data_IF_245315180043
#
_entry.id   IF_245315180043
#
_cell.length_a   1.000
_cell.length_b   1.000
_cell.length_c   1.000
_cell.angle_alpha   90.00
_cell.angle_beta   90.00
_cell.angle_gamma   90.00
#
_symmetry.space_group_name_H-M   'P 1'
#
loop_
_entity.id
_entity.type
_entity.pdbx_description
1 polymer ?
#
# COMPACT_ATOMS: atom_id res chain seq x y z
N UNK A 1 39.94 20.33 -36.41
CA UNK A 1 39.55 21.26 -35.75
C UNK A 1 39.30 20.01 -34.51
N UNK A 2 39.98 19.79 -33.70
CA UNK A 2 39.60 18.23 -32.84
C UNK A 2 38.99 18.74 -31.60
N UNK A 3 37.76 17.83 -30.99
CA UNK A 3 36.88 18.28 -29.93
C UNK A 3 37.97 17.63 -28.84
N UNK A 4 37.96 18.25 -27.58
CA UNK A 4 38.42 18.11 -26.20
C UNK A 4 37.84 17.08 -25.78
N UNK A 5 38.18 15.56 -25.57
CA UNK A 5 38.29 14.43 -24.86
C UNK A 5 37.60 14.74 -23.04
N UNK A 6 36.51 14.64 -22.76
CA UNK A 6 36.33 15.18 -21.24
C UNK A 6 36.26 13.48 -20.95
N UNK A 7 37.60 13.17 -20.40
CA UNK A 7 37.67 12.24 -19.14
C UNK A 7 37.29 12.66 -17.46
N UNK A 8 35.87 12.57 -17.60
CA UNK A 8 35.38 12.90 -16.62
C UNK A 8 34.57 11.42 -15.56
N UNK A 9 35.64 10.65 -14.84
CA UNK A 9 35.13 10.22 -13.82
C UNK A 9 33.89 10.01 -13.36
N UNK A 10 33.26 9.13 -13.92
CA UNK A 10 31.61 9.18 -13.31
C UNK A 10 31.44 8.11 -11.92
N UNK A 11 31.70 8.60 -11.12
CA UNK A 11 31.61 8.15 -9.77
C UNK A 11 30.63 6.49 -9.81
N UNK A 12 31.16 5.84 -9.77
CA UNK A 12 30.42 4.01 -9.64
C UNK A 12 30.11 4.02 -7.99
N UNK A 13 28.92 5.49 -7.84
CA UNK A 13 28.18 5.02 -6.93
C UNK A 13 27.36 4.19 -6.85
N UNK A 14 27.68 2.79 -7.02
CA UNK A 14 26.88 1.42 -7.07
C UNK A 14 25.88 1.86 -5.69
N UNK A 15 24.64 2.60 -5.71
CA UNK A 15 23.87 2.83 -4.57
C UNK A 15 23.46 1.34 -4.20
N UNK A 16 24.00 0.97 -3.26
CA UNK A 16 23.78 -0.67 -2.54
C UNK A 16 22.05 -0.12 -2.74
N UNK A 17 21.24 -1.25 -3.60
CA UNK A 17 20.24 -1.42 -3.20
C UNK A 17 19.96 -2.15 -2.10
N UNK A 18 20.15 -1.67 -1.03
CA UNK A 18 20.27 -3.04 0.20
C UNK A 18 18.81 -3.43 -0.22
N UNK A 19 18.93 -4.93 0.16
CA UNK A 19 17.84 -5.49 -0.24
C UNK A 19 16.78 -5.22 1.26
N UNK A 20 17.25 -4.91 2.26
CA UNK A 20 16.58 -4.26 3.20
C UNK A 20 15.56 -3.03 3.04
N UNK A 21 15.95 -2.21 1.83
CA UNK A 21 14.97 -0.83 1.31
C UNK A 21 14.45 -1.62 0.65
N UNK A 22 14.49 -2.55 -0.12
CA UNK A 22 13.50 -2.85 -1.22
C UNK A 22 12.27 -4.09 -1.12
N UNK A 23 13.00 -4.61 0.39
CA UNK A 23 11.56 -5.47 1.63
C UNK A 23 10.97 -4.43 2.21
N UNK A 24 11.79 -3.11 2.73
CA UNK A 24 10.82 -2.29 3.45
C UNK A 24 9.73 -1.39 2.35
N UNK A 25 10.12 -1.34 0.92
CA UNK A 25 9.01 -0.65 0.13
C UNK A 25 8.15 -1.65 -0.23
N UNK A 26 8.31 -3.32 -0.66
CA UNK A 26 7.28 -3.77 -0.78
C UNK A 26 6.58 -4.15 0.25
N UNK A 27 6.90 -4.49 1.20
CA UNK A 27 6.20 -4.57 2.68
C UNK A 27 5.43 -4.09 2.68
N UNK A 28 5.71 -2.19 2.45
CA UNK A 28 4.72 -0.62 2.15
C UNK A 28 3.91 -0.95 1.55
N UNK A 29 4.19 -1.11 0.17
CA UNK A 29 2.99 -1.66 -0.79
C UNK A 29 1.92 -2.74 -0.22
N UNK A 30 2.50 -4.04 0.06
CA UNK A 30 1.55 -4.85 0.85
C UNK A 30 0.60 -4.16 1.85
N UNK A 31 1.36 -3.66 3.20
CA UNK A 31 0.33 -3.33 3.76
C UNK A 31 -0.53 -1.99 3.67
N UNK A 32 0.13 -1.51 2.63
CA UNK A 32 -1.09 -0.09 2.08
C UNK A 32 -2.10 -0.87 1.53
N UNK A 33 -1.69 -1.78 0.60
CA UNK A 33 -3.29 -2.28 0.33
C UNK A 33 -4.00 -3.04 1.56
N UNK A 34 -3.61 -3.26 2.41
CA UNK A 34 -4.74 -4.28 3.29
C UNK A 34 -5.62 -3.18 3.88
N UNK A 35 -6.71 -3.17 3.53
CA UNK A 35 -7.87 -2.38 4.48
C UNK A 35 -8.60 -2.51 5.14
N UNK A 36 -9.39 -2.20 5.25
CA UNK A 36 -10.59 -2.80 6.58
C UNK A 36 -11.23 -3.82 5.94
N UNK A 37 -11.87 -4.33 4.75
CA UNK A 37 -12.34 -5.27 4.45
C UNK A 37 -11.38 -6.49 4.38
N UNK A 38 -9.90 -6.45 4.57
CA UNK A 38 -8.99 -7.28 4.80
C UNK A 38 -9.46 -7.67 6.02
N UNK A 39 -9.01 -6.55 7.20
CA UNK A 39 -8.91 -6.78 8.10
C UNK A 39 -9.95 -7.17 9.13
N UNK A 40 -11.23 -6.93 8.24
CA UNK A 40 -12.91 -8.09 9.01
C UNK A 40 -13.06 -9.18 8.23
N UNK A 41 -11.89 -9.81 7.51
CA UNK A 41 -12.26 -10.46 6.91
C UNK A 41 -13.31 -10.85 5.41
N UNK A 42 -13.92 -9.62 5.32
CA UNK A 42 -15.38 -9.68 4.52
C UNK A 42 -14.88 -9.74 2.79
N UNK A 43 -13.43 -9.08 2.65
CA UNK A 43 -13.04 -9.17 1.21
C UNK A 43 -12.60 -10.54 1.09
N UNK A 44 -11.77 -11.29 2.26
CA UNK A 44 -11.61 -12.83 1.87
C UNK A 44 -13.28 -13.52 1.68
N UNK A 45 -13.99 -13.21 2.33
CA UNK A 45 -15.21 -14.16 2.67
C UNK A 45 -16.31 -14.23 1.24
N UNK A 46 -15.89 -12.96 0.54
CA UNK A 46 -16.69 -12.55 -0.33
C UNK A 46 -16.01 -12.60 -1.76
N UNK A 47 -14.63 -12.79 -2.31
CA UNK A 47 -14.06 -12.78 -3.27
C UNK A 47 -13.08 -13.72 -3.48
N UNK A 48 -12.83 -14.40 -2.45
CA UNK A 48 -11.79 -15.84 -2.43
C UNK A 48 -12.59 -17.04 -2.15
N UNK A 49 -13.15 -17.10 -1.10
CA UNK A 49 -13.54 -18.11 -0.11
C UNK A 49 -14.94 -18.66 -0.78
N UNK A 50 -16.10 -17.80 -1.38
CA UNK A 50 -17.04 -17.92 -2.15
C UNK A 50 -17.08 -19.23 -3.17
N UNK A 51 -16.39 -19.02 -3.98
CA UNK A 51 -16.46 -19.82 -5.00
C UNK A 51 -14.91 -20.79 -5.07
N UNK A 52 -14.48 -20.84 -4.25
CA UNK A 52 -13.90 -22.36 -3.30
C UNK A 52 -12.22 -21.96 -4.00
N UNK A 53 -11.68 -23.22 -4.62
CA UNK A 53 -10.03 -23.17 -4.78
C UNK A 53 -10.09 -22.52 -6.04
N UNK A 54 -10.74 -22.53 -7.10
CA UNK A 54 -10.70 -21.28 -8.45
C UNK A 54 -11.07 -19.94 -7.83
N UNK A 55 -11.91 -19.83 -6.99
CA UNK A 55 -11.87 -18.04 -6.25
C UNK A 55 -10.30 -17.47 -6.04
N UNK A 56 -9.60 -18.47 -4.72
CA UNK A 56 -8.60 -18.73 -4.69
C UNK A 56 -7.81 -17.69 -5.61
N UNK A 57 -7.48 -19.25 -6.63
CA UNK A 57 -6.37 -18.99 -7.55
C UNK A 57 -6.86 -17.91 -8.79
N UNK A 58 -8.04 -17.89 -9.26
CA UNK A 58 -8.24 -17.10 -10.40
C UNK A 58 -8.28 -15.94 -9.38
N UNK A 59 -8.94 -15.38 -9.29
CA UNK A 59 -9.37 -14.02 -8.17
C UNK A 59 -7.99 -13.66 -7.54
N UNK A 60 -7.27 -14.41 -7.35
CA UNK A 60 -5.88 -14.22 -6.66
C UNK A 60 -4.90 -13.56 -7.49
N UNK A 61 -4.84 -14.87 -8.52
CA UNK A 61 -3.73 -14.55 -9.56
C UNK A 61 -4.00 -12.79 -10.34
N UNK A 62 -5.27 -12.85 -10.71
CA UNK A 62 -6.06 -11.44 -11.57
C UNK A 62 -5.41 -10.41 -10.95
N UNK A 63 -5.61 -10.21 -9.59
CA UNK A 63 -5.54 -8.67 -8.43
C UNK A 63 -3.95 -8.81 -8.13
N UNK A 64 -3.48 -9.72 -7.93
CA UNK A 64 -1.77 -9.72 -7.92
C UNK A 64 -1.25 -9.46 -9.24
N UNK A 65 -1.18 -9.61 -10.17
CA UNK A 65 -1.10 -9.43 -11.97
C UNK A 65 -1.17 -7.66 -12.05
N UNK A 66 -2.23 -7.26 -11.66
CA UNK A 66 -2.99 -6.09 -11.59
C UNK A 66 -2.49 -4.85 -10.83
N UNK A 67 -2.88 -5.46 -9.84
CA UNK A 67 -1.52 -4.49 -8.19
C UNK A 67 -0.42 -4.33 -8.67
N UNK A 68 -0.03 -5.27 -9.29
CA UNK A 68 1.70 -5.54 -9.68
C UNK A 68 2.46 -4.76 -10.38
N UNK A 69 1.23 -4.62 -11.47
CA UNK A 69 1.85 -3.84 -12.88
C UNK A 69 1.61 -2.17 -12.72
N UNK A 70 -0.01 -2.19 -11.71
CA UNK A 70 -0.12 -0.56 -11.67
C UNK A 70 0.77 0.15 -10.22
N UNK A 71 1.55 -1.11 -9.67
CA UNK A 71 2.35 -0.32 -8.80
C UNK A 71 3.73 0.10 -9.33
N UNK A 72 4.37 -1.30 -10.05
CA UNK A 72 5.21 -1.08 -10.32
C UNK A 72 5.29 0.17 -11.60
N UNK A 73 4.27 0.70 -12.27
CA UNK A 73 4.30 1.55 -13.67
C UNK A 73 4.27 2.62 -12.77
N UNK A 74 3.56 2.94 -11.33
CA UNK A 74 3.25 4.26 -10.80
C UNK A 74 4.78 4.59 -10.17
N UNK A 75 5.42 2.89 -9.28
CA UNK A 75 7.15 3.90 -9.17
C UNK A 75 7.83 4.09 -10.12
N UNK A 76 7.98 3.32 -11.09
CA UNK A 76 8.79 3.60 -12.16
C UNK A 76 8.76 5.19 -13.23
N UNK A 77 7.89 5.30 -13.39
CA UNK A 77 7.45 6.46 -13.92
C UNK A 77 7.61 7.67 -12.15
N UNK A 78 6.98 7.90 -11.60
CA UNK A 78 7.33 8.45 -10.85
C UNK A 78 8.41 8.82 -10.46
N UNK A 79 9.41 7.64 -10.51
CA UNK A 79 10.98 8.36 -9.72
C UNK A 79 11.58 8.51 -11.65
N UNK A 80 11.01 7.98 -12.54
CA UNK A 80 11.74 8.32 -13.78
C UNK A 80 11.54 10.29 -14.22
N UNK A 81 10.59 10.88 -13.78
CA UNK A 81 9.56 12.12 -14.05
C UNK A 81 9.88 12.85 -12.76
N UNK A 82 9.80 12.39 -11.55
CA UNK A 82 10.54 13.39 -10.54
C UNK A 82 9.51 14.24 -10.54
N UNK A 83 7.91 14.00 -10.39
CA UNK A 83 6.84 15.23 -10.46
C UNK A 83 7.20 15.99 -8.78
N UNK A 84 6.92 17.22 -8.94
CA UNK A 84 6.81 18.11 -7.93
C UNK A 84 5.51 17.77 -7.01
N UNK A 85 4.73 17.40 -7.66
CA UNK A 85 3.48 16.68 -6.58
C UNK A 85 3.41 15.20 -7.48
N UNK A 86 3.01 14.50 -6.65
CA UNK A 86 2.70 13.10 -7.18
C UNK A 86 1.26 12.81 -7.78
N UNK A 87 0.43 13.58 -7.81
CA UNK A 87 -0.82 13.59 -8.01
C UNK A 87 -0.59 14.14 -9.56
N UNK A 88 0.76 14.56 -9.75
CA UNK A 88 0.70 15.14 -11.85
C UNK A 88 0.94 13.59 -12.46
N UNK A 89 0.90 12.67 -11.61
CA UNK A 89 1.02 11.45 -12.26
C UNK A 89 -0.35 10.76 -13.12
N UNK A 90 -1.49 11.67 -12.86
CA UNK A 90 -3.21 11.19 -13.24
C UNK A 90 -2.77 12.06 -14.76
N UNK A 91 -2.35 13.42 -14.67
CA UNK A 91 -2.08 14.24 -16.04
C UNK A 91 -1.49 13.45 -16.64
N UNK A 92 -0.18 12.66 -16.33
CA UNK A 92 0.82 12.32 -17.59
C UNK A 92 -0.26 11.08 -17.92
N UNK A 93 -0.70 10.14 -17.23
CA UNK A 93 -1.54 9.12 -17.94
C UNK A 93 -2.93 9.53 -18.76
N UNK A 94 -2.95 9.97 -18.41
CA UNK A 94 -5.14 10.71 -18.77
C UNK A 94 -4.83 11.88 -19.53
N UNK A 95 -3.60 12.76 -19.64
CA UNK A 95 -4.09 14.25 -20.08
C UNK A 95 -4.53 15.28 -19.20
N UNK A 96 -5.00 16.72 -19.80
CA UNK A 96 -5.48 17.40 -18.87
C UNK A 96 -6.94 17.41 -18.11
N UNK A 97 -7.75 17.11 -18.68
CA UNK A 97 -9.18 17.02 -18.55
C UNK A 97 -9.33 15.65 -17.37
N UNK A 98 -9.44 14.64 -17.75
CA UNK A 98 -9.28 13.35 -16.94
C UNK A 98 -8.57 13.27 -15.99
N UNK A 99 -6.95 13.95 -16.23
CA UNK A 99 -6.18 13.45 -14.95
C UNK A 99 -6.66 14.46 -14.11
N UNK A 100 -6.81 16.15 -14.30
CA UNK A 100 -7.54 17.14 -13.10
C UNK A 100 -8.23 16.31 -12.53
N UNK A 101 -9.31 15.59 -12.84
CA UNK A 101 -10.52 15.06 -12.48
C UNK A 101 -9.94 13.72 -11.46
N UNK A 102 -8.88 13.01 -11.96
CA UNK A 102 -8.24 12.43 -11.07
C UNK A 102 -7.56 13.05 -9.88
N UNK A 103 -7.20 14.40 -10.10
CA UNK A 103 -6.63 14.45 -9.54
C UNK A 103 -7.05 15.08 -7.76
N UNK A 104 -8.16 15.59 -7.98
CA UNK A 104 -9.36 16.47 -7.33
C UNK A 104 -9.73 14.84 -6.67
N UNK A 105 -10.21 13.87 -7.51
CA UNK A 105 -10.74 12.71 -7.13
C UNK A 105 -10.10 11.90 -6.07
N UNK A 106 -8.14 11.89 -6.13
CA UNK A 106 -7.54 11.24 -5.43
C UNK A 106 -7.58 11.84 -3.96
N UNK A 107 -7.80 13.21 -3.78
CA UNK A 107 -7.88 13.56 -2.84
C UNK A 107 -9.27 13.21 -1.44
N UNK A 108 -10.21 13.47 -2.40
CA UNK A 108 -11.23 12.99 -1.71
C UNK A 108 -11.38 11.32 -1.21
N UNK A 109 -10.77 10.69 -2.27
CA UNK A 109 -10.49 9.02 -2.17
C UNK A 109 -9.79 8.45 -0.70
N UNK A 110 -8.87 9.16 -0.95
CA UNK A 110 -7.87 8.87 0.46
C UNK A 110 -8.58 9.61 1.77
N UNK A 111 -9.85 10.65 1.53
CA UNK A 111 -10.30 11.10 2.63
C UNK A 111 -11.29 10.05 3.29
N UNK A 112 -12.00 9.15 1.77
CA UNK A 112 -12.78 8.23 2.32
C UNK A 112 -12.31 6.91 2.35
N UNK A 113 -11.21 6.84 2.09
CA UNK A 113 -10.57 5.90 2.10
C UNK A 113 -10.39 5.53 4.14
N UNK A 114 -9.51 6.22 4.79
CA UNK A 114 -9.39 6.93 6.16
C UNK A 114 -10.90 6.55 6.79
N UNK A 115 -11.75 6.82 6.56
CA UNK A 115 -13.03 6.66 6.89
C UNK A 115 -13.57 5.44 7.11
N UNK A 116 -13.48 4.36 5.98
CA UNK A 116 -13.69 3.06 6.02
C UNK A 116 -12.97 2.21 6.55
N UNK A 117 -11.51 2.70 6.68
CA UNK A 117 -10.60 2.21 7.82
C UNK A 117 -10.84 2.57 9.30
N UNK A 118 -11.29 3.96 9.57
CA UNK A 118 -11.83 3.90 11.26
C UNK A 118 -13.23 3.09 11.39
N UNK A 119 -14.07 2.83 10.52
CA UNK A 119 -15.05 1.96 10.43
C UNK A 119 -14.95 0.76 10.55
N UNK A 120 -13.46 -0.09 9.75
CA UNK A 120 -13.12 -1.15 10.01
C UNK A 120 -12.41 -1.56 11.32
N UNK A 121 -11.55 -0.83 12.00
CA UNK A 121 -11.32 -0.50 13.20
C UNK A 121 -12.80 -0.47 14.90
N UNK A 122 -13.36 -0.01 14.46
CA UNK A 122 -14.51 0.21 15.01
C UNK A 122 -15.52 -1.42 14.60
N UNK A 123 -15.39 -1.43 13.87
CA UNK A 123 -15.90 -3.15 13.96
C UNK A 123 -15.56 -4.25 14.15
N UNK A 124 -14.23 -4.16 13.92
CA UNK A 124 -13.26 -5.45 14.42
C UNK A 124 -12.74 -4.76 16.07
N UNK A 125 -12.91 -4.07 16.73
CA UNK A 125 -13.23 -3.65 18.43
C UNK A 125 -13.86 -4.67 18.92
N UNK A 126 -15.91 -4.09 18.46
CA UNK A 126 -16.72 -4.10 18.99
C UNK A 126 -17.10 -5.90 18.73
N UNK A 127 -16.54 -6.73 17.79
CA UNK A 127 -16.83 -7.72 17.37
C UNK A 127 -16.03 -8.62 17.90
N UNK A 128 -14.72 -8.93 18.28
CA UNK A 128 -13.80 -9.09 18.94
C UNK A 128 -12.97 -9.13 20.11
N UNK A 129 -13.36 -7.30 20.62
CA UNK A 129 -13.49 -7.10 22.20
C UNK A 129 -14.76 -6.83 22.84
N UNK A 130 -15.80 -7.05 22.12
CA UNK A 130 -17.11 -6.55 22.91
C UNK A 130 -17.26 -5.30 23.17
N UNK A 131 -16.28 -4.30 22.70
CA UNK A 131 -16.22 -2.77 23.13
C UNK A 131 -16.96 -1.62 21.83
N UNK A 132 -17.42 -0.61 22.98
CA UNK A 132 -18.19 0.38 21.66
C UNK A 132 -17.62 0.52 20.27
N UNK A 133 -18.20 0.84 19.01
CA UNK A 133 -17.54 1.15 17.91
C UNK A 133 -16.26 2.42 17.84
N UNK A 134 -17.00 3.24 18.59
CA UNK A 134 -16.62 4.81 18.68
C UNK A 134 -15.02 4.72 19.94
N UNK A 135 -14.67 3.72 20.62
CA UNK A 135 -13.85 3.46 20.89
C UNK A 135 -12.79 3.11 19.62
N UNK A 136 -12.47 1.93 19.35
CA UNK A 136 -11.86 1.37 18.45
C UNK A 136 -11.55 3.07 16.94
N UNK A 137 -12.56 3.16 16.71
CA UNK A 137 -12.24 4.72 15.68
C UNK A 137 -11.41 5.54 16.42
N UNK A 138 -11.92 6.20 17.49
CA UNK A 138 -10.92 7.09 18.22
C UNK A 138 -9.60 6.65 18.67
N UNK A 139 -9.38 5.47 19.10
CA UNK A 139 -7.97 4.79 19.26
C UNK A 139 -6.92 4.60 18.13
N UNK A 140 -7.60 4.36 16.48
CA UNK A 140 -7.07 3.99 15.82
C UNK A 140 -6.54 5.62 15.50
N UNK A 141 -7.57 6.70 15.50
CA UNK A 141 -7.16 8.14 15.24
C UNK A 141 -6.20 8.95 16.12
N UNK A 142 -5.89 8.39 17.06
CA UNK A 142 -4.68 8.97 18.14
C UNK A 142 -3.69 8.19 17.69
N UNK A 143 -3.40 7.14 16.90
CA UNK A 143 -2.48 6.06 16.50
C UNK A 143 -1.90 6.77 15.56
N UNK A 144 -2.73 6.90 14.52
CA UNK A 144 -3.04 7.19 13.02
C UNK A 144 -1.83 8.57 13.29
N UNK A 145 -2.99 9.62 14.23
CA UNK A 145 -2.38 11.14 14.48
C UNK A 145 -0.91 10.97 14.50
N UNK A 146 -0.68 10.44 15.85
CA UNK A 146 0.56 10.02 16.08
C UNK A 146 1.80 9.66 15.28
N UNK A 147 1.28 8.82 14.03
CA UNK A 147 2.25 8.28 12.99
C UNK A 147 2.75 9.27 12.37
N UNK A 148 1.61 9.86 12.06
CA UNK A 148 1.97 11.09 10.80
C UNK A 148 2.68 12.40 11.58
N UNK A 149 2.79 12.41 12.83
CA UNK A 149 3.79 13.47 13.37
C UNK A 149 5.26 13.07 13.33
N UNK A 150 5.56 12.03 12.87
CA UNK A 150 6.51 11.31 12.55
C UNK A 150 7.21 11.71 11.22
N UNK A 151 6.41 11.80 10.40
CA UNK A 151 6.66 12.47 8.85
C UNK A 151 7.23 11.65 7.82
N UNK A 152 6.93 11.37 6.63
CA UNK A 152 6.74 10.51 5.54
C UNK A 152 7.52 9.43 5.60
N UNK A 153 8.75 9.75 5.90
CA UNK A 153 10.00 8.88 5.93
C UNK A 153 9.58 7.88 6.94
N UNK A 154 9.49 8.19 8.08
CA UNK A 154 9.59 7.32 9.47
C UNK A 154 8.26 6.59 8.79
N UNK A 155 6.93 7.31 8.55
CA UNK A 155 5.49 6.29 8.49
C UNK A 155 6.12 5.21 7.28
N UNK A 156 6.92 5.75 5.95
CA UNK A 156 7.40 4.28 5.17
C UNK A 156 8.02 3.26 6.21
N UNK A 157 8.93 3.67 6.62
CA UNK A 157 9.53 2.64 7.43
C UNK A 157 8.94 2.03 8.25
N UNK A 158 7.97 2.55 9.20
CA UNK A 158 6.74 1.77 9.94
C UNK A 158 5.75 0.95 9.22
N UNK A 159 5.47 1.15 8.31
CA UNK A 159 4.36 0.34 7.29
C UNK A 159 5.09 -0.69 6.66
N UNK A 160 6.31 -0.13 6.25
CA UNK A 160 7.16 -1.36 5.56
C UNK A 160 7.80 -2.79 6.50
N UNK A 161 7.74 -2.12 7.95
CA UNK A 161 8.45 -3.27 8.76
C UNK A 161 6.69 -3.92 9.14
N UNK A 162 5.70 -3.25 9.39
CA UNK A 162 4.57 -3.97 9.42
C UNK A 162 3.75 -5.27 8.69
N UNK A 163 4.15 -4.87 7.28
CA UNK A 163 3.51 -5.33 6.26
C UNK A 163 4.47 -7.11 6.02
N UNK A 164 5.80 -7.30 6.22
CA UNK A 164 6.16 -9.01 6.46
C UNK A 164 5.18 -9.39 7.70
N UNK A 165 5.27 -8.86 8.89
CA UNK A 165 4.80 -9.38 10.00
C UNK A 165 3.31 -9.70 9.85
N UNK A 166 2.58 -8.83 9.06
CA UNK A 166 1.22 -9.20 8.68
C UNK A 166 0.75 -10.36 7.60
N UNK A 167 1.94 -10.92 7.07
CA UNK A 167 2.05 -11.79 6.12
C UNK A 167 2.43 -12.74 7.00
N UNK A 168 3.63 -13.05 7.74
CA UNK A 168 3.91 -14.44 8.76
C UNK A 168 2.72 -14.88 9.76
N UNK A 169 2.21 -13.53 10.25
CA UNK A 169 1.00 -13.93 11.47
C UNK A 169 -0.44 -14.46 10.56
N UNK A 170 -0.53 -14.35 9.18
CA UNK A 170 -1.57 -14.72 8.34
C UNK A 170 -1.19 -16.25 7.51
N UNK A 171 -0.04 -16.26 7.64
CA UNK A 171 0.20 -17.88 7.30
C UNK A 171 0.61 -18.64 8.26
N UNK A 172 0.65 -18.14 9.53
CA UNK A 172 0.40 -19.10 10.64
C UNK A 172 -1.00 -19.59 11.36
N UNK A 173 -1.82 -18.48 11.00
CA UNK A 173 -3.20 -18.56 11.51
C UNK A 173 -3.67 -19.49 10.18
N UNK A 174 -3.32 -19.60 9.28
CA UNK A 174 -3.63 -20.55 8.20
C UNK A 174 -3.18 -21.45 8.36
N UNK A 175 -2.18 -22.13 8.57
CA UNK A 175 -1.71 -23.42 8.97
C UNK A 175 -2.25 -23.58 10.60
N UNK A 176 -2.50 -23.02 11.65
CA UNK A 176 -3.03 -23.26 13.08
C UNK A 176 -4.64 -23.72 13.00
N UNK A 177 -5.23 -23.30 11.46
CA UNK A 177 -6.56 -23.53 11.52
C UNK A 177 -7.16 -24.98 10.15
N UNK A 178 -5.85 -25.83 9.90
CA UNK A 178 -5.99 -27.13 9.23
C UNK A 178 -6.30 -26.86 7.84
N UNK A 179 -6.30 -26.05 7.00
CA UNK A 179 -6.60 -25.19 5.94
C UNK A 179 -5.56 -25.81 5.23
N UNK A 180 -4.64 -26.32 5.05
CA UNK A 180 -3.37 -27.26 4.21
C UNK A 180 -2.93 -28.31 4.70
#
# INVERSE_FOLDING_TARGET
>A
MAMPTRTGTRLDTAERTSVLRVLTYAGAIIAFLIGSGFATGQEILQYFASYGFQGIVGTGAVVLILITYVAAEFLFVGHMKKFEHPSMIFRYYTGKHLGTFFDYFSILFVFLSFTVMVSGAGAVFEEHFGLPKYLGGAGLAIVVSATVWFGLKNLVDVIGKIGPVIVVVGLFTIRGVGVV
#
